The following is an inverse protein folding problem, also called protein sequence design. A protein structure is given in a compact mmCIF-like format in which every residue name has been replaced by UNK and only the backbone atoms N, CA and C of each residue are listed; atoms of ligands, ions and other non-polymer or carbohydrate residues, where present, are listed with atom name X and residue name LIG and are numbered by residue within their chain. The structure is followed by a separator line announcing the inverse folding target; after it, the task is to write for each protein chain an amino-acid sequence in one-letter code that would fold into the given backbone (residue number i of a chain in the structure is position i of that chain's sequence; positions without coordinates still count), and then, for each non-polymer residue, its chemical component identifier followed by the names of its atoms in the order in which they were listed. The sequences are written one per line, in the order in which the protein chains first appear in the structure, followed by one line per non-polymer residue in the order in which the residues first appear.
data_IF_845237425156
#
_entry.id   IF_845237425156
#
_cell.length_a   1.000
_cell.length_b   1.000
_cell.length_c   1.000
_cell.angle_alpha   90.00
_cell.angle_beta   90.00
_cell.angle_gamma   90.00
#
_symmetry.space_group_name_H-M   'P 1'
#
loop_
_entity.id
_entity.type
_entity.pdbx_description
1 polymer ?
#
# COMPACT_ATOMS: atom_id res chain seq x y z
N UNK A 1 18.46 -20.35 10.41
CA UNK A 1 17.74 -20.47 9.17
C UNK A 1 18.75 -20.17 7.83
N UNK A 2 18.98 -21.13 7.13
CA UNK A 2 19.70 -21.36 6.12
C UNK A 2 18.95 -21.32 5.21
N UNK A 3 20.02 -19.33 4.32
CA UNK A 3 18.68 -19.47 3.03
C UNK A 3 18.86 -20.78 2.11
N UNK A 4 17.78 -21.03 1.55
CA UNK A 4 17.55 -22.27 0.64
C UNK A 4 18.16 -21.30 -1.09
N UNK A 5 19.07 -21.74 -1.25
CA UNK A 5 19.46 -21.30 -2.62
C UNK A 5 18.98 -21.83 -4.25
N UNK A 6 17.70 -21.47 -4.46
CA UNK A 6 16.70 -22.11 -5.56
C UNK A 6 17.67 -21.92 -6.86
N UNK A 7 18.14 -23.10 -7.48
CA UNK A 7 18.52 -23.16 -8.52
C UNK A 7 17.63 -23.39 -9.92
N UNK A 8 17.35 -22.15 -10.71
CA UNK A 8 15.81 -22.79 -11.86
C UNK A 8 16.85 -23.34 -13.08
N UNK A 9 16.93 -24.67 -12.88
CA UNK A 9 17.50 -25.25 -14.53
C UNK A 9 15.96 -25.63 -15.13
N UNK A 10 15.65 -24.54 -15.99
CA UNK A 10 14.90 -24.28 -17.01
C UNK A 10 15.63 -24.91 -18.41
N UNK A 11 15.08 -26.74 -18.45
CA UNK A 11 15.84 -27.24 -20.04
C UNK A 11 14.85 -27.10 -21.13
N UNK A 12 13.84 -26.62 -20.61
CA UNK A 12 12.92 -25.85 -21.91
C UNK A 12 13.27 -24.99 -22.54
N UNK A 13 12.85 -24.44 -23.73
CA UNK A 13 13.55 -23.62 -24.68
C UNK A 13 11.98 -22.70 -24.03
N UNK A 14 11.75 -21.47 -23.37
CA UNK A 14 10.82 -20.39 -22.92
C UNK A 14 9.74 -20.04 -24.08
N UNK A 15 8.98 -20.71 -23.92
CA UNK A 15 7.62 -20.36 -25.19
C UNK A 15 7.27 -19.23 -24.37
N UNK A 16 7.09 -18.04 -25.24
CA UNK A 16 6.41 -16.86 -24.59
C UNK A 16 4.97 -16.39 -24.92
N UNK A 17 4.06 -17.80 -24.09
CA UNK A 17 2.90 -17.84 -23.96
C UNK A 17 2.07 -16.61 -23.93
N UNK A 18 2.05 -16.28 -22.66
CA UNK A 18 1.53 -14.93 -22.18
C UNK A 18 1.56 -13.61 -23.08
N UNK A 19 3.17 -13.40 -23.71
CA UNK A 19 3.51 -12.58 -24.15
C UNK A 19 2.77 -12.29 -25.66
N UNK A 20 3.10 -13.46 -26.48
CA UNK A 20 1.96 -13.60 -27.56
C UNK A 20 0.61 -13.75 -27.79
N UNK A 21 -0.04 -14.04 -26.52
CA UNK A 21 -1.78 -14.09 -26.53
C UNK A 21 -2.14 -12.31 -26.26
N UNK A 22 -1.17 -12.02 -25.78
CA UNK A 22 -1.10 -9.85 -25.44
C UNK A 22 -0.70 -9.76 -26.46
N UNK A 23 -0.61 -9.97 -27.76
CA UNK A 23 0.18 -9.51 -28.79
C UNK A 23 -1.15 -9.56 -30.18
N UNK A 24 -2.39 -9.38 -29.36
CA UNK A 24 -3.38 -9.63 -30.29
C UNK A 24 -3.84 -8.41 -31.66
N UNK A 25 -3.46 -7.35 -31.62
CA UNK A 25 -3.59 -6.32 -32.78
C UNK A 25 -2.55 -6.93 -34.15
N UNK A 26 -1.68 -7.59 -33.95
CA UNK A 26 -0.58 -8.02 -34.78
C UNK A 26 -0.92 -9.28 -35.67
N UNK A 27 -0.75 -9.54 -36.89
CA UNK A 27 -1.08 -10.46 -37.82
C UNK A 27 0.16 -11.74 -37.69
N UNK A 28 1.36 -11.68 -37.12
CA UNK A 28 2.22 -11.94 -36.71
C UNK A 28 2.93 -11.76 -35.33
N UNK A 29 2.16 -12.49 -34.03
CA UNK A 29 2.55 -12.27 -32.67
C UNK A 29 3.95 -12.91 -32.71
N UNK A 30 5.01 -13.96 -33.14
CA UNK A 30 5.87 -14.32 -33.14
C UNK A 30 6.93 -13.51 -33.57
N UNK A 31 6.96 -12.96 -34.74
CA UNK A 31 7.64 -11.72 -35.17
C UNK A 31 7.89 -10.62 -34.63
N UNK A 32 6.77 -10.02 -34.01
CA UNK A 32 6.80 -9.10 -32.76
C UNK A 32 7.42 -9.23 -31.70
N UNK A 33 7.05 -10.47 -31.18
CA UNK A 33 8.14 -11.14 -29.85
C UNK A 33 9.39 -11.23 -30.19
N UNK A 34 9.65 -11.37 -31.61
CA UNK A 34 11.21 -11.77 -31.69
C UNK A 34 12.43 -9.88 -31.78
N UNK A 35 11.03 -9.30 -32.19
CA UNK A 35 11.55 -7.84 -32.64
C UNK A 35 11.92 -6.97 -31.46
N UNK A 36 10.51 -6.64 -30.49
CA UNK A 36 10.48 -5.58 -29.88
C UNK A 36 10.73 -6.28 -28.70
N UNK A 37 10.58 -7.46 -28.39
CA UNK A 37 10.51 -8.19 -26.99
C UNK A 37 12.08 -8.92 -26.36
N UNK A 38 12.40 -9.64 -27.33
CA UNK A 38 13.20 -10.77 -27.24
C UNK A 38 14.74 -10.14 -27.26
N UNK A 39 14.77 -10.01 -26.17
CA UNK A 39 16.67 -9.14 -25.86
C UNK A 39 16.51 -7.61 -25.22
N UNK A 40 15.26 -7.16 -25.60
CA UNK A 40 15.10 -5.76 -24.63
C UNK A 40 15.43 -6.22 -23.54
N UNK A 41 16.34 -4.83 -22.83
CA UNK A 41 16.67 -5.10 -21.61
C UNK A 41 16.12 -3.98 -21.00
N UNK A 42 14.82 -4.35 -19.85
CA UNK A 42 13.98 -3.42 -19.21
C UNK A 42 14.69 -3.19 -17.79
N UNK A 43 15.24 -2.20 -17.68
CA UNK A 43 15.52 -1.46 -16.50
C UNK A 43 14.26 -1.29 -15.37
N UNK A 44 14.77 -2.28 -14.68
CA UNK A 44 14.09 -2.28 -13.18
C UNK A 44 14.16 -1.67 -12.94
N UNK A 45 13.04 -0.33 -12.58
CA UNK A 45 13.23 0.40 -11.61
C UNK A 45 13.37 0.17 -10.25
N UNK A 46 14.27 0.18 -9.43
CA UNK A 46 14.06 -0.20 -8.03
C UNK A 46 13.18 0.72 -7.54
N UNK A 47 12.53 1.00 -7.09
CA UNK A 47 11.66 2.32 -6.05
C UNK A 47 12.90 2.54 -5.13
N UNK A 48 13.10 3.72 -5.24
CA UNK A 48 13.72 4.46 -3.91
C UNK A 48 13.46 3.92 -2.68
N UNK A 49 14.08 3.03 -2.26
CA UNK A 49 13.79 2.54 -0.03
C UNK A 49 13.37 3.98 -0.02
N UNK A 50 12.37 4.42 0.50
CA UNK A 50 12.53 4.70 1.15
C UNK A 50 12.85 4.70 2.77
N UNK A 51 14.24 5.61 3.18
CA UNK A 51 14.99 5.05 4.91
C UNK A 51 14.17 4.91 5.96
N UNK A 52 14.46 4.05 6.67
CA UNK A 52 14.29 3.36 8.20
C UNK A 52 13.60 4.67 8.80
N UNK A 53 14.20 6.14 8.87
CA UNK A 53 13.67 7.13 9.74
C UNK A 53 12.61 7.59 9.05
N UNK A 54 12.55 7.58 7.57
CA UNK A 54 11.33 8.30 6.71
C UNK A 54 9.84 7.55 7.23
N UNK A 55 9.80 5.92 7.44
CA UNK A 55 8.67 5.08 7.51
C UNK A 55 8.89 5.32 9.11
N UNK A 56 9.67 5.71 9.67
CA UNK A 56 9.26 5.09 11.24
C UNK A 56 8.59 6.91 11.40
N UNK A 57 9.27 8.11 10.66
CA UNK A 57 8.18 9.29 11.17
C UNK A 57 7.11 9.45 10.82
N UNK A 58 6.69 8.21 9.18
CA UNK A 58 5.03 8.40 8.79
C UNK A 58 4.31 7.52 9.48
N UNK A 59 4.86 6.61 10.40
CA UNK A 59 4.46 5.82 11.62
C UNK A 59 3.87 6.56 12.60
N UNK A 60 4.72 7.38 12.88
CA UNK A 60 4.40 8.38 14.48
C UNK A 60 3.34 9.31 13.76
N UNK A 61 3.43 9.98 12.62
CA UNK A 61 2.06 10.67 11.92
C UNK A 61 0.71 10.28 11.82
N UNK A 62 0.94 8.51 11.59
CA UNK A 62 -0.20 8.48 11.23
C UNK A 62 -1.18 8.11 12.85
N UNK A 63 -0.27 7.47 13.28
CA UNK A 63 -0.43 7.07 14.99
C UNK A 63 -1.17 8.32 15.96
N UNK A 64 -0.80 9.67 15.74
CA UNK A 64 -0.87 11.16 16.08
C UNK A 64 -2.02 11.19 15.88
N UNK A 65 -2.89 10.94 13.98
CA UNK A 65 -3.21 11.37 13.54
C UNK A 65 -5.19 10.53 14.17
N UNK A 66 -4.76 9.47 14.23
CA UNK A 66 -5.75 8.44 14.71
C UNK A 66 -6.29 8.88 15.86
N UNK A 67 -5.14 8.99 16.95
CA UNK A 67 -5.38 9.60 18.32
C UNK A 67 -6.12 11.03 18.03
N UNK A 68 -6.20 12.01 17.60
CA UNK A 68 -6.69 13.49 17.03
C UNK A 68 -7.74 13.00 16.87
N UNK A 69 -7.95 12.16 15.94
CA UNK A 69 -9.48 12.13 15.35
C UNK A 69 -10.10 11.02 16.83
N UNK A 70 -9.86 9.76 16.89
CA UNK A 70 -10.20 9.42 18.19
C UNK A 70 -10.96 10.49 19.42
N UNK A 71 -9.75 11.57 19.95
CA UNK A 71 -10.43 12.63 20.90
C UNK A 71 -11.41 13.28 20.41
N UNK A 72 -11.35 13.64 19.10
CA UNK A 72 -12.42 14.62 18.69
C UNK A 72 -13.70 13.71 18.63
N UNK A 73 -13.85 12.32 18.63
CA UNK A 73 -15.09 11.43 18.50
C UNK A 73 -15.41 11.48 20.17
N UNK A 74 -14.24 11.72 21.37
CA UNK A 74 -15.06 11.26 22.44
C UNK A 74 -15.18 12.08 23.66
N UNK A 75 -14.67 13.70 22.68
CA UNK A 75 -14.99 14.65 23.92
C UNK A 75 -16.30 15.49 23.05
N UNK A 76 -17.44 15.10 23.76
CA UNK A 76 -18.27 16.09 23.69
C UNK A 76 -18.08 17.38 24.49
N UNK A 77 -18.06 18.56 24.08
CA UNK A 77 -17.33 19.42 24.79
C UNK A 77 -18.61 20.32 25.52
N UNK A 78 -18.54 20.63 26.51
CA UNK A 78 -19.11 21.24 28.15
C UNK A 78 -20.61 21.87 26.89
N UNK A 79 -20.19 22.44 25.74
CA UNK A 79 -21.67 23.28 24.83
C UNK A 79 -22.23 22.10 24.22
N UNK A 80 -21.40 21.50 23.44
CA UNK A 80 -22.30 20.14 22.70
C UNK A 80 -23.02 19.36 23.71
N UNK A 81 -22.55 18.86 25.34
CA UNK A 81 -23.08 18.36 25.91
C UNK A 81 -24.44 18.89 26.74
N UNK A 82 -24.44 20.08 26.84
CA UNK A 82 -25.56 21.03 27.18
C UNK A 82 -26.61 20.57 26.17
N UNK A 83 -25.94 20.88 24.71
CA UNK A 83 -27.04 20.93 23.69
C UNK A 83 -27.80 19.59 23.49
N UNK A 84 -26.89 18.69 23.43
CA UNK A 84 -27.25 17.30 23.21
C UNK A 84 -28.44 17.00 24.61
N UNK A 85 -28.37 17.73 25.63
CA UNK A 85 -28.69 16.82 26.97
C UNK A 85 -28.64 16.00 27.49
N UNK A 86 -27.52 15.90 27.40
CA UNK A 86 -26.85 14.46 28.14
C UNK A 86 -26.35 14.66 29.46
N UNK A 87 -25.94 15.78 29.61
CA UNK A 87 -25.45 16.25 31.31
C UNK A 87 -26.08 17.41 31.68
N UNK A 88 -27.29 17.73 32.75
CA UNK A 88 -27.43 18.82 33.54
C UNK A 88 -26.51 18.51 34.88
N UNK A 89 -25.75 19.52 35.42
CA UNK A 89 -24.74 19.15 36.47
C UNK A 89 -25.92 19.73 37.59
N UNK A 90 -26.67 18.93 38.84
CA UNK A 90 -27.21 19.27 39.55
C UNK A 90 -27.07 20.01 40.72
N UNK A 91 -26.93 20.97 40.90
CA UNK A 91 -26.22 21.84 42.20
C UNK A 91 -26.59 20.93 43.49
N UNK A 92 -28.21 20.70 43.70
CA UNK A 92 -28.67 19.80 44.67
C UNK A 92 -27.77 18.60 45.33
N UNK A 93 -26.43 18.16 43.90
CA UNK A 93 -25.56 16.70 44.53
C UNK A 93 -24.86 17.19 44.96
N UNK A 94 -24.36 18.49 44.83
CA UNK A 94 -22.88 18.67 45.56
C UNK A 94 -22.82 19.47 46.85
N UNK A 95 -23.78 18.93 47.67
CA UNK A 95 -23.70 18.50 49.34
C UNK A 95 -23.30 17.26 49.61
#
# INVERSE_FOLDING_TARGET
MQGERLQFTSSEPFTPKYVTSNLSQTSDPQGMYNTRVKGRLMLLENPTRDSRAKKELEQKRTIRKKEKERKKLGIIGKREAKEKGVWKFDESQAK
#
